data_IF_437568123684
#
_entry.id   IF_437568123684
#
_cell.length_a   1.000
_cell.length_b   1.000
_cell.length_c   1.000
_cell.angle_alpha   90.00
_cell.angle_beta   90.00
_cell.angle_gamma   90.00
#
_symmetry.space_group_name_H-M   'P 1'
#
loop_
_entity.id
_entity.type
_entity.pdbx_description
1 polymer ?
#
# COMPACT_ATOMS: atom_id res chain seq x y z
N UNK A 1 21.51 -42.31 -42.90
CA UNK A 1 21.38 -42.79 -41.94
C UNK A 1 21.11 -41.79 -40.68
N UNK A 2 20.12 -41.65 -40.04
CA UNK A 2 19.44 -40.90 -39.31
C UNK A 2 19.11 -41.57 -38.05
N UNK A 3 20.50 -40.92 -37.12
CA UNK A 3 20.05 -41.40 -35.31
C UNK A 3 18.99 -40.49 -34.88
N UNK A 4 17.79 -40.78 -34.33
CA UNK A 4 16.92 -39.95 -33.64
C UNK A 4 17.46 -39.86 -32.46
N UNK A 5 17.53 -38.09 -32.01
CA UNK A 5 18.05 -37.33 -30.70
C UNK A 5 16.79 -38.03 -29.75
N UNK A 6 17.05 -38.48 -28.51
CA UNK A 6 15.57 -39.01 -27.76
C UNK A 6 15.88 -37.87 -27.07
N UNK A 7 14.78 -37.28 -26.62
CA UNK A 7 14.87 -35.90 -25.90
C UNK A 7 14.61 -36.60 -23.93
N UNK A 8 15.71 -35.45 -23.50
CA UNK A 8 16.36 -35.72 -22.29
C UNK A 8 15.77 -35.64 -20.89
N UNK A 9 15.55 -36.34 -20.08
CA UNK A 9 14.82 -36.71 -18.63
C UNK A 9 14.38 -35.24 -17.88
N UNK A 10 14.81 -34.22 -17.96
CA UNK A 10 14.93 -33.44 -17.24
C UNK A 10 13.38 -32.33 -17.29
N UNK A 11 13.07 -32.69 -18.06
CA UNK A 11 11.46 -31.86 -18.08
C UNK A 11 10.11 -32.44 -17.29
N UNK A 12 10.53 -33.35 -16.87
CA UNK A 12 9.22 -34.12 -16.27
C UNK A 12 9.09 -33.62 -14.64
N UNK A 13 9.21 -32.74 -14.15
CA UNK A 13 9.01 -32.57 -12.58
C UNK A 13 8.80 -31.20 -12.22
N UNK A 14 7.39 -30.46 -12.83
CA UNK A 14 7.27 -29.61 -12.12
C UNK A 14 5.50 -29.47 -12.23
N UNK A 15 4.96 -30.77 -12.73
CA UNK A 15 3.75 -30.48 -12.79
C UNK A 15 3.15 -30.86 -11.24
N UNK A 16 3.43 -30.05 -10.62
CA UNK A 16 2.35 -29.72 -9.23
C UNK A 16 1.25 -29.28 -9.19
N UNK A 17 -0.24 -29.98 -9.72
CA UNK A 17 -1.23 -28.68 -9.37
C UNK A 17 -1.69 -28.33 -8.53
N UNK A 18 -1.35 -26.88 -8.43
CA UNK A 18 -1.95 -26.11 -7.67
C UNK A 18 -3.33 -25.83 -8.66
N UNK A 19 -4.08 -27.01 -7.85
CA UNK A 19 -5.38 -26.64 -7.74
C UNK A 19 -5.52 -25.37 -6.73
N UNK A 20 -5.36 -23.94 -7.71
CA UNK A 20 -5.97 -22.64 -7.23
C UNK A 20 -7.38 -22.65 -6.98
N UNK A 21 -7.91 -22.92 -6.10
CA UNK A 21 -9.60 -22.66 -6.34
C UNK A 21 -9.92 -22.21 -6.25
N UNK A 22 -10.43 -21.12 -7.25
CA UNK A 22 -10.66 -20.31 -7.72
C UNK A 22 -12.06 -19.78 -7.25
N UNK A 23 -12.41 -20.16 -5.56
CA UNK A 23 -13.78 -19.56 -5.11
C UNK A 23 -13.77 -17.99 -5.80
N UNK A 24 -14.54 -17.86 -7.09
CA UNK A 24 -15.16 -17.17 -7.62
C UNK A 24 -16.26 -16.44 -6.31
N UNK A 25 -15.53 -15.61 -5.09
CA UNK A 25 -16.43 -14.59 -4.57
C UNK A 25 -17.16 -13.52 -5.52
N UNK A 26 -18.56 -14.03 -6.29
CA UNK A 26 -19.73 -13.37 -6.47
C UNK A 26 -19.71 -12.29 -5.31
N UNK A 27 -19.36 -11.59 -4.57
CA UNK A 27 -19.92 -11.09 -3.53
C UNK A 27 -20.75 -9.82 -4.70
N UNK A 28 -22.18 -9.77 -4.98
CA UNK A 28 -22.63 -8.69 -4.71
C UNK A 28 -22.10 -7.27 -5.20
N UNK A 29 -21.80 -6.79 -5.92
CA UNK A 29 -21.61 -5.74 -6.47
C UNK A 29 -22.30 -4.66 -6.09
N UNK A 30 -23.63 -4.48 -6.22
CA UNK A 30 -24.83 -3.58 -6.57
C UNK A 30 -24.41 -2.49 -5.37
N UNK A 31 -23.81 -2.68 -3.89
CA UNK A 31 -23.40 -1.83 -3.00
C UNK A 31 -22.29 -0.81 -3.10
N UNK A 32 -21.46 -1.37 -4.48
CA UNK A 32 -20.13 -0.16 -4.46
C UNK A 32 -20.28 1.57 -4.87
N UNK A 33 -21.45 1.68 -5.32
CA UNK A 33 -21.62 2.67 -6.35
C UNK A 33 -22.02 3.57 -5.79
N UNK A 34 -22.99 3.54 -4.63
CA UNK A 34 -23.51 4.26 -3.34
C UNK A 34 -22.31 4.88 -2.71
N UNK A 35 -21.54 3.77 -2.24
CA UNK A 35 -20.27 4.12 -1.22
C UNK A 35 -19.50 5.66 -2.38
N UNK A 36 -18.94 5.48 -3.87
CA UNK A 36 -18.53 6.11 -4.49
C UNK A 36 -18.99 7.40 -4.72
N UNK A 37 -20.06 7.35 -4.74
CA UNK A 37 -20.70 8.77 -4.74
C UNK A 37 -20.65 9.11 -3.71
N UNK A 38 -20.86 9.29 -2.47
CA UNK A 38 -20.80 9.96 -1.03
C UNK A 38 -19.89 10.45 -1.10
N UNK A 39 -18.64 9.60 -1.11
CA UNK A 39 -17.05 9.84 -1.35
C UNK A 39 -16.47 11.30 -2.11
N UNK A 40 -17.20 11.09 -3.29
CA UNK A 40 -17.09 11.79 -4.18
C UNK A 40 -17.74 13.35 -4.08
N UNK A 41 -18.52 13.44 -3.48
CA UNK A 41 -19.51 14.46 -2.68
C UNK A 41 -18.37 15.22 -1.81
N UNK A 42 -18.16 14.45 -0.76
CA UNK A 42 -17.28 14.95 0.12
C UNK A 42 -15.75 15.20 -0.36
N UNK A 43 -15.32 15.08 -1.51
CA UNK A 43 -14.36 15.69 -1.83
C UNK A 43 -14.21 17.02 -2.41
N UNK A 44 -15.71 16.72 -3.62
CA UNK A 44 -16.06 18.24 -4.25
C UNK A 44 -16.32 19.02 -3.15
N UNK A 45 -16.88 18.68 -2.16
CA UNK A 45 -17.01 20.17 -0.86
C UNK A 45 -16.15 20.38 -0.10
N UNK A 46 -14.50 19.25 -0.31
CA UNK A 46 -13.33 19.86 0.48
C UNK A 46 -12.44 20.66 -0.61
N UNK A 47 -13.24 20.63 -2.14
CA UNK A 47 -12.16 21.30 -3.15
C UNK A 47 -12.97 22.71 -2.99
N UNK A 48 -13.99 22.58 -2.95
CA UNK A 48 -14.85 23.81 -2.75
C UNK A 48 -14.57 24.79 -1.36
N UNK A 49 -14.32 24.28 -0.42
CA UNK A 49 -13.97 24.42 0.44
C UNK A 49 -12.50 25.52 0.51
N UNK A 50 -11.28 24.36 0.22
CA UNK A 50 -9.98 25.40 0.06
C UNK A 50 -9.93 26.46 -1.16
N UNK A 51 -10.96 26.34 -2.26
CA UNK A 51 -11.00 27.17 -3.03
C UNK A 51 -11.55 28.82 -2.33
N UNK A 52 -12.68 28.56 -1.53
CA UNK A 52 -12.75 29.53 -0.72
C UNK A 52 -11.53 30.42 0.62
N UNK A 53 -11.09 29.25 0.99
CA UNK A 53 -9.70 29.65 1.91
C UNK A 53 -8.86 30.45 1.40
N UNK A 54 -8.85 29.49 -0.65
CA UNK A 54 -7.82 30.77 -1.00
C UNK A 54 -8.41 31.87 -1.66
N UNK A 55 -9.17 32.19 -1.70
CA UNK A 55 -9.93 33.56 -2.43
C UNK A 55 -9.60 34.47 -0.85
N UNK A 56 -10.05 33.60 0.41
CA UNK A 56 -9.51 34.77 1.51
C UNK A 56 -8.18 34.91 2.03
N UNK A 57 -7.37 34.20 1.61
CA UNK A 57 -5.68 34.31 1.29
C UNK A 57 -5.57 35.43 0.31
N UNK A 58 -6.10 35.20 -0.78
CA UNK A 58 -5.89 36.49 -1.45
C UNK A 58 -6.15 37.87 -1.42
N UNK A 59 -7.60 37.96 -0.71
CA UNK A 59 -7.85 39.28 -0.02
C UNK A 59 -7.14 39.66 1.03
N UNK A 60 -6.69 38.84 2.02
CA UNK A 60 -5.37 39.25 2.68
C UNK A 60 -3.83 39.57 2.36
N UNK A 61 -3.71 38.90 0.96
CA UNK A 61 -2.70 39.32 0.21
C UNK A 61 -2.67 40.60 -0.48
N UNK A 62 -3.29 41.02 -0.81
CA UNK A 62 -3.85 42.09 -1.53
C UNK A 62 -4.77 43.35 -0.42
N UNK A 63 -4.35 43.33 0.66
CA UNK A 63 -4.56 44.03 1.71
C UNK A 63 -4.27 45.61 1.62
N UNK A 64 -5.27 46.50 1.73
CA UNK A 64 -5.12 47.95 1.01
C UNK A 64 -3.80 48.07 2.22
N UNK A 65 -2.33 48.83 1.87
CA UNK A 65 -2.06 49.73 3.12
C UNK A 65 -2.01 50.62 2.84
N UNK A 66 -2.30 51.33 4.41
CA UNK A 66 -2.45 52.79 5.26
C UNK A 66 -1.96 53.82 4.14
N UNK A 67 -2.93 54.53 3.45
CA UNK A 67 -2.72 55.61 2.59
C UNK A 67 -3.61 56.80 2.58
N UNK A 68 -3.87 58.08 2.70
CA UNK A 68 -4.77 59.13 3.32
C UNK A 68 -5.49 58.89 2.87
N UNK A 69 -6.73 58.21 1.64
CA UNK A 69 -7.61 58.10 1.32
C UNK A 69 -8.30 56.72 1.53
N UNK A 70 -7.60 55.76 2.26
CA UNK A 70 -7.56 54.49 2.40
C UNK A 70 -8.77 54.22 3.34
N UNK A 71 -9.58 54.84 4.14
CA UNK A 71 -10.46 54.33 5.13
C UNK A 71 -11.45 53.85 4.30
N UNK A 72 -12.34 54.41 3.34
CA UNK A 72 -13.65 53.32 2.46
C UNK A 72 -13.32 51.85 1.89
N UNK A 73 -11.64 52.04 1.23
CA UNK A 73 -11.08 50.68 1.16
C UNK A 73 -11.46 49.95 1.81
N UNK A 74 -10.38 50.25 3.29
CA UNK A 74 -10.10 49.41 4.24
C UNK A 74 -11.82 48.92 4.56
N UNK A 75 -12.55 50.00 4.98
CA UNK A 75 -13.83 49.07 5.09
C UNK A 75 -14.71 47.96 4.37
N UNK A 76 -14.47 48.29 2.83
CA UNK A 76 -14.83 47.67 1.48
C UNK A 76 -14.42 46.41 1.66
N UNK A 77 -13.02 46.38 2.23
CA UNK A 77 -11.83 45.14 1.70
C UNK A 77 -12.30 44.39 3.10
N UNK A 78 -12.48 44.70 4.16
CA UNK A 78 -12.98 44.40 5.57
C UNK A 78 -14.09 43.74 5.27
N UNK A 79 -15.26 44.55 4.75
CA UNK A 79 -16.49 43.74 4.79
C UNK A 79 -16.63 42.38 3.54
N UNK A 80 -15.82 42.57 2.52
CA UNK A 80 -15.33 41.30 1.68
C UNK A 80 -14.86 40.00 2.39
N UNK A 81 -14.10 40.15 3.07
CA UNK A 81 -13.23 39.38 3.96
C UNK A 81 -14.02 38.82 5.12
N UNK A 82 -15.13 39.86 6.27
CA UNK A 82 -15.77 38.82 7.40
C UNK A 82 -16.73 38.05 6.00
N UNK A 83 -17.36 38.88 4.60
CA UNK A 83 -17.92 37.75 4.29
C UNK A 83 -17.59 36.34 3.40
N UNK A 84 -16.01 36.64 3.48
CA UNK A 84 -15.57 35.36 2.86
C UNK A 84 -15.20 34.36 4.19
N UNK A 85 -15.04 34.76 4.97
CA UNK A 85 -14.92 34.03 6.68
C UNK A 85 -16.33 33.50 6.83
N UNK A 86 -17.31 34.05 6.72
CA UNK A 86 -18.69 33.28 6.79
C UNK A 86 -18.98 32.26 5.82
N UNK A 87 -18.61 32.50 4.62
CA UNK A 87 -18.98 31.04 3.25
C UNK A 87 -17.79 30.04 3.87
N UNK A 88 -16.84 30.13 4.62
CA UNK A 88 -15.92 29.37 4.83
C UNK A 88 -16.47 28.65 6.18
N UNK A 89 -16.74 29.02 7.30
CA UNK A 89 -17.32 28.76 8.43
C UNK A 89 -18.89 27.66 7.97
N UNK A 90 -19.57 27.98 7.05
CA UNK A 90 -20.62 27.74 6.75
C UNK A 90 -20.40 26.68 5.82
N UNK A 91 -19.17 26.65 4.94
CA UNK A 91 -18.93 25.07 4.36
C UNK A 91 -18.03 24.13 5.12
N UNK A 92 -17.39 24.26 6.10
CA UNK A 92 -16.93 23.70 6.81
C UNK A 92 -17.73 23.25 7.71
N UNK A 93 -18.98 23.72 8.79
CA UNK A 93 -20.38 22.96 8.80
C UNK A 93 -20.87 22.24 8.02
N UNK A 94 -21.10 22.46 6.87
CA UNK A 94 -21.41 21.54 5.50
C UNK A 94 -20.88 20.24 5.57
N UNK A 95 -19.46 19.84 5.53
CA UNK A 95 -19.19 18.86 5.80
C UNK A 95 -18.88 18.36 7.14
N UNK A 96 -18.69 18.46 7.88
CA UNK A 96 -18.85 18.15 9.28
C UNK A 96 -20.46 17.35 9.78
N UNK A 97 -21.51 18.13 9.39
CA UNK A 97 -22.67 17.60 9.01
C UNK A 97 -22.97 16.26 8.09
N UNK A 98 -22.01 16.25 7.03
CA UNK A 98 -22.09 15.23 6.02
C UNK A 98 -21.05 14.00 6.48
N UNK A 99 -20.26 14.48 7.07
CA UNK A 99 -19.31 13.63 7.70
C UNK A 99 -19.39 12.74 9.43
N UNK A 100 -20.43 13.57 9.68
CA UNK A 100 -21.09 12.84 10.80
C UNK A 100 -22.16 12.82 10.50
N UNK A 101 -22.83 13.27 10.04
CA UNK A 101 -24.23 12.05 9.30
C UNK A 101 -25.51 12.61 9.91
N UNK A 102 -25.02 13.78 10.63
CA UNK A 102 -26.14 15.07 11.15
C UNK A 102 -26.30 16.11 9.97
N UNK A 103 -26.76 15.53 8.90
CA UNK A 103 -27.04 16.14 7.69
C UNK A 103 -28.49 16.78 7.77
N UNK A 104 -28.74 18.02 7.52
CA UNK A 104 -29.87 18.54 7.50
C UNK A 104 -31.18 17.34 7.13
N UNK A 105 -31.89 17.12 8.84
CA UNK A 105 -33.14 16.78 8.56
C UNK A 105 -34.08 17.58 8.16
N UNK A 106 -34.10 17.70 6.89
CA UNK A 106 -35.35 18.34 5.51
C UNK A 106 -36.57 17.41 6.32
N UNK A 107 -37.41 17.51 7.57
CA UNK A 107 -37.95 17.21 8.45
C UNK A 107 -39.32 17.89 7.52
N UNK A 108 -40.02 16.87 6.82
CA UNK A 108 -40.43 17.47 5.51
C UNK A 108 -41.82 17.94 6.59
N UNK A 109 -42.09 18.87 7.31
CA UNK A 109 -43.33 19.64 7.73
C UNK A 109 -43.71 20.31 5.96
N UNK A 110 -44.75 19.80 5.70
CA UNK A 110 -45.72 19.83 4.89
C UNK A 110 -46.20 21.20 4.48
N UNK A 111 -46.46 21.67 3.37
CA UNK A 111 -46.65 23.06 3.09
C UNK A 111 -45.69 24.47 2.58
N UNK A 112 -45.34 24.38 1.15
CA UNK A 112 -46.43 25.10 0.81
C UNK A 112 -45.81 25.74 -0.78
N UNK A 113 -46.52 25.26 -2.05
CA UNK A 113 -46.07 25.52 -3.32
C UNK A 113 -46.38 26.88 -3.78
N UNK A 114 -45.03 27.38 -3.63
CA UNK A 114 -44.81 27.94 -5.19
C UNK A 114 -43.52 28.62 -5.69
N UNK A 115 -43.36 28.28 -7.48
CA UNK A 115 -42.39 27.77 -7.94
C UNK A 115 -41.12 28.11 -8.39
N UNK A 116 -40.48 28.05 -8.66
CA UNK A 116 -39.35 28.08 -9.88
C UNK A 116 -37.61 28.11 -8.74
N UNK A 117 -37.19 27.69 -8.45
CA UNK A 117 -35.85 27.65 -9.42
C UNK A 117 -34.77 26.30 -9.16
N UNK A 118 -34.81 25.67 -9.94
CA UNK A 118 -34.01 24.28 -10.27
C UNK A 118 -32.57 24.85 -9.86
N UNK A 119 -32.17 24.31 -8.77
CA UNK A 119 -30.89 23.79 -7.98
C UNK A 119 -30.51 22.48 -7.84
N UNK A 120 -29.84 21.90 -8.58
CA UNK A 120 -29.59 20.55 -8.35
C UNK A 120 -29.01 20.25 -6.64
N UNK A 121 -29.75 20.80 -5.94
CA UNK A 121 -29.45 19.85 -4.55
C UNK A 121 -30.12 17.94 -4.39
N UNK A 122 -28.67 17.94 -4.31
CA UNK A 122 -28.25 16.24 -4.36
C UNK A 122 -28.51 15.99 -3.44
N UNK A 123 -29.20 15.73 -2.47
CA UNK A 123 -29.57 15.42 -1.13
C UNK A 123 -29.35 13.33 -1.08
N UNK A 124 -28.39 12.79 -0.73
CA UNK A 124 -27.86 11.94 -0.74
C UNK A 124 -28.80 11.38 0.47
N UNK A 125 -28.93 9.95 0.29
CA UNK A 125 -29.63 9.22 1.37
C UNK A 125 -29.33 8.94 2.63
N UNK A 126 -28.93 9.15 3.99
CA UNK A 126 -28.81 9.12 5.06
C UNK A 126 -27.89 7.62 5.17
N UNK A 127 -28.78 6.54 4.96
CA UNK A 127 -28.80 5.68 4.74
C UNK A 127 -27.35 4.97 3.98
N UNK A 128 -27.07 5.82 2.53
CA UNK A 128 -25.69 5.98 2.44
C UNK A 128 -24.40 6.26 3.01
N UNK A 129 -24.99 7.22 3.29
CA UNK A 129 -23.87 7.82 4.63
C UNK A 129 -23.27 7.23 5.46
N UNK A 130 -24.39 6.63 6.08
CA UNK A 130 -23.97 5.17 7.32
C UNK A 130 -23.27 4.16 6.72
N UNK A 131 -23.98 3.83 5.85
CA UNK A 131 -23.18 2.51 4.62
C UNK A 131 -21.66 3.06 4.52
N UNK A 132 -21.56 4.01 3.89
CA UNK A 132 -20.32 5.03 3.52
C UNK A 132 -19.01 5.02 4.29
N UNK A 133 -19.82 5.52 6.00
CA UNK A 133 -18.82 5.64 7.19
C UNK A 133 -18.37 4.26 8.24
N UNK A 134 -19.68 3.52 7.90
CA UNK A 134 -19.26 1.64 8.10
C UNK A 134 -18.29 1.28 7.37
N UNK A 135 -18.15 1.62 5.82
CA UNK A 135 -17.43 0.96 4.79
C UNK A 135 -15.99 2.07 4.96
N UNK A 136 -15.97 2.90 5.37
CA UNK A 136 -14.56 3.45 5.57
C UNK A 136 -14.15 2.86 6.88
N UNK A 137 -14.66 3.12 8.06
CA UNK A 137 -14.08 2.48 9.61
C UNK A 137 -13.67 0.69 8.95
N UNK A 138 -14.63 0.29 8.32
CA UNK A 138 -14.18 -1.14 8.37
C UNK A 138 -13.14 -1.54 7.18
N UNK A 139 -13.12 -0.53 5.99
CA UNK A 139 -12.38 -1.32 5.13
C UNK A 139 -10.94 -0.12 5.06
N UNK A 140 -10.77 0.94 5.52
CA UNK A 140 -9.72 1.62 5.73
C UNK A 140 -9.78 2.21 7.11
N UNK A 141 -8.84 1.39 7.64
CA UNK A 141 -8.47 1.90 9.29
C UNK A 141 -7.14 2.84 8.40
N UNK A 142 -6.92 3.97 8.72
CA UNK A 142 -5.84 4.58 8.13
C UNK A 142 -4.65 4.69 9.41
N UNK A 143 -3.30 4.03 8.97
CA UNK A 143 -2.47 3.78 10.24
C UNK A 143 -2.34 5.50 10.88
N UNK A 144 -2.11 4.93 12.00
CA UNK A 144 -1.63 5.88 12.97
C UNK A 144 -0.51 6.92 12.50
N UNK A 145 0.41 6.19 12.39
CA UNK A 145 1.41 6.01 11.83
C UNK A 145 1.76 6.78 10.23
N UNK A 146 0.62 7.13 9.52
CA UNK A 146 0.27 7.58 8.33
C UNK A 146 -0.05 9.21 8.78
N UNK A 147 -0.66 9.50 10.07
CA UNK A 147 -1.43 10.43 10.18
C UNK A 147 0.01 11.74 11.00
N UNK A 148 0.81 10.42 11.31
CA UNK A 148 1.86 11.27 12.26
C UNK A 148 2.58 11.66 11.26
N UNK A 149 3.26 11.13 10.23
CA UNK A 149 3.86 11.38 9.03
C UNK A 149 3.07 12.39 7.97
N UNK A 150 1.91 12.32 8.03
CA UNK A 150 1.49 13.54 7.20
C UNK A 150 1.49 14.96 8.13
N UNK A 151 1.77 14.74 9.58
CA UNK A 151 1.66 15.90 10.53
C UNK A 151 2.99 16.66 10.49
N UNK A 152 4.18 15.88 10.65
CA UNK A 152 5.62 16.04 10.99
C UNK A 152 6.29 16.64 9.73
N UNK A 153 5.84 16.16 8.41
CA UNK A 153 7.23 16.26 7.35
C UNK A 153 6.89 17.84 7.20
N UNK A 154 7.98 18.37 7.26
CA UNK A 154 8.13 19.46 6.46
C UNK A 154 9.17 19.75 5.39
N UNK A 155 8.32 20.69 4.20
CA UNK A 155 7.33 21.71 4.02
C UNK A 155 6.05 21.09 4.05
N UNK A 156 5.76 19.87 3.46
CA UNK A 156 4.22 19.54 2.72
C UNK A 156 4.33 18.38 3.44
N UNK A 157 4.12 17.92 4.45
CA UNK A 157 4.31 16.09 4.82
C UNK A 157 4.68 15.21 3.93
N UNK A 158 4.69 13.89 4.50
CA UNK A 158 5.14 12.71 3.71
C UNK A 158 3.98 12.14 2.45
N UNK A 159 4.15 12.28 1.36
CA UNK A 159 3.47 11.82 0.45
C UNK A 159 2.91 10.14 0.71
N UNK A 160 1.23 10.32 1.00
CA UNK A 160 0.82 8.76 1.57
C UNK A 160 1.12 7.45 0.30
N UNK A 161 1.53 8.18 -0.83
CA UNK A 161 1.26 7.01 -2.12
C UNK A 161 3.14 7.03 -1.62
N UNK A 162 4.22 7.76 -0.87
CA UNK A 162 5.36 7.19 -1.00
C UNK A 162 5.50 6.06 0.69
N UNK A 163 4.82 6.46 1.61
CA UNK A 163 4.54 5.43 2.91
C UNK A 163 3.65 4.16 1.88
N UNK A 164 2.71 4.01 1.31
CA UNK A 164 1.96 2.96 1.04
C UNK A 164 3.39 2.03 0.15
N UNK A 165 4.45 2.77 -0.67
CA UNK A 165 4.96 2.32 -1.61
C UNK A 165 6.03 1.38 -0.55
N UNK A 166 6.37 2.02 0.62
CA UNK A 166 7.66 1.76 1.44
C UNK A 166 7.47 0.50 1.88
N UNK A 167 5.92 0.77 2.44
CA UNK A 167 5.23 -0.89 3.21
C UNK A 167 4.53 -1.59 2.14
N UNK A 168 4.55 -1.83 1.41
CA UNK A 168 4.72 -2.99 -0.03
C UNK A 168 6.34 -3.14 0.07
N UNK A 169 7.31 -2.27 -0.36
CA UNK A 169 8.88 -2.55 -0.58
C UNK A 169 9.36 -3.68 0.73
N UNK A 170 8.66 -3.16 2.07
CA UNK A 170 9.05 -3.66 3.47
C UNK A 170 8.56 -5.45 3.10
N UNK A 171 7.03 -5.36 3.05
CA UNK A 171 6.25 -6.37 2.80
C UNK A 171 6.98 -7.54 2.14
N UNK A 172 7.58 -6.88 1.32
CA UNK A 172 8.40 -8.07 -0.13
C UNK A 172 9.82 -8.48 0.63
N UNK A 173 10.18 -7.73 1.07
CA UNK A 173 11.09 -7.89 1.57
C UNK A 173 11.11 -8.92 2.49
N UNK A 174 10.48 -8.72 3.55
CA UNK A 174 9.96 -9.62 4.86
C UNK A 174 9.45 -11.48 4.39
N UNK A 175 8.93 -11.13 3.56
CA UNK A 175 8.27 -12.53 2.63
C UNK A 175 9.53 -13.09 1.78
N UNK A 176 10.65 -12.07 1.52
CA UNK A 176 11.34 -12.59 0.90
C UNK A 176 12.86 -13.54 1.89
N UNK A 177 12.40 -12.40 3.57
CA UNK A 177 13.18 -13.38 3.99
C UNK A 177 12.61 -14.47 4.93
N UNK A 178 11.10 -14.72 4.82
CA UNK A 178 10.93 -15.91 5.48
C UNK A 178 10.51 -16.92 4.59
N UNK A 179 10.78 -16.85 3.25
CA UNK A 179 10.66 -17.76 2.09
C UNK A 179 12.26 -18.86 2.45
N UNK A 180 13.43 -17.77 2.36
CA UNK A 180 14.63 -18.07 2.59
C UNK A 180 14.72 -19.55 4.12
N UNK A 181 14.52 -18.46 5.25
CA UNK A 181 14.07 -19.13 6.47
C UNK A 181 13.46 -20.43 6.31
N UNK A 182 12.22 -20.67 5.54
CA UNK A 182 11.39 -21.81 5.24
C UNK A 182 12.47 -22.76 4.76
N UNK A 183 13.37 -22.47 3.41
CA UNK A 183 13.97 -23.47 2.84
C UNK A 183 15.06 -24.28 3.39
N UNK A 184 15.64 -23.12 4.53
CA UNK A 184 16.87 -23.82 5.82
C UNK A 184 16.18 -24.32 6.29
N UNK A 185 15.21 -24.73 6.73
CA UNK A 185 14.65 -25.06 7.83
C UNK A 185 14.22 -26.22 7.05
N UNK A 186 13.63 -26.43 5.76
CA UNK A 186 13.06 -27.74 5.39
C UNK A 186 14.95 -28.45 5.07
N UNK A 187 15.67 -27.74 4.27
CA UNK A 187 17.20 -28.15 4.41
C UNK A 187 17.77 -29.53 5.77
N UNK A 188 17.20 -28.41 7.47
CA UNK A 188 17.63 -29.17 8.19
C UNK A 188 16.54 -29.89 8.57
N UNK A 189 15.19 -30.17 8.11
CA UNK A 189 14.74 -31.73 8.69
C UNK A 189 14.64 -32.49 7.69
N UNK A 190 15.08 -32.28 6.16
CA UNK A 190 15.83 -33.63 5.51
C UNK A 190 17.05 -34.27 6.24
N UNK A 191 17.82 -33.40 6.70
CA UNK A 191 19.16 -33.79 7.08
C UNK A 191 19.08 -34.57 8.54
N UNK A 192 17.87 -34.13 9.31
CA UNK A 192 17.53 -35.09 10.53
C UNK A 192 16.90 -36.26 10.35
N UNK A 193 16.16 -36.30 9.18
CA UNK A 193 15.46 -37.76 8.64
C UNK A 193 16.24 -38.71 8.43
N UNK A 194 17.11 -37.82 7.48
CA UNK A 194 18.67 -38.58 6.89
C UNK A 194 19.66 -39.32 7.89
N UNK A 195 19.62 -38.49 9.24
CA UNK A 195 20.30 -38.88 10.28
C UNK A 195 19.37 -40.04 11.17
N UNK A 196 18.71 -39.76 11.09
CA UNK A 196 17.25 -41.14 11.88
C UNK A 196 17.46 -41.93 11.34
N UNK A 197 17.44 -42.08 9.90
CA UNK A 197 17.19 -43.25 8.81
C UNK A 197 18.79 -44.21 8.85
N UNK A 198 19.87 -43.32 9.26
CA UNK A 198 20.88 -44.08 9.17
C UNK A 198 21.45 -44.63 10.39
N UNK A 199 20.80 -44.33 11.93
CA UNK A 199 20.85 -44.72 13.12
C UNK A 199 20.07 -46.02 13.42
N UNK A 200 18.69 -45.89 12.24
CA UNK A 200 18.05 -46.86 12.50
C UNK A 200 18.40 -48.32 11.64
N UNK A 201 19.12 -47.71 10.32
CA UNK A 201 19.67 -48.96 9.67
C UNK A 201 20.84 -49.69 10.52
N UNK A 202 21.77 -49.08 11.55
CA UNK A 202 23.14 -49.39 11.71
C UNK A 202 22.69 -50.89 12.83
N UNK A 203 21.68 -50.45 13.54
CA UNK A 203 20.88 -51.16 14.95
C UNK A 203 20.69 -53.04 13.95
N UNK A 204 20.93 -52.79 12.47
CA UNK A 204 19.94 -53.83 12.02
C UNK A 204 21.25 -54.77 11.90
N UNK A 205 22.46 -54.03 11.25
CA UNK A 205 23.31 -54.74 10.53
C UNK A 205 24.12 -55.38 11.66
N UNK A 206 24.75 -54.62 12.82
CA UNK A 206 25.82 -54.99 13.74
C UNK A 206 25.13 -55.86 14.32
N UNK A 207 23.87 -56.41 14.24
CA UNK A 207 23.55 -58.04 14.52
C UNK A 207 23.76 -58.85 13.74
N UNK A 208 23.88 -58.62 12.78
CA UNK A 208 23.82 -59.78 11.85
C UNK A 208 25.77 -59.74 11.41
N UNK A 209 26.47 -59.21 12.54
CA UNK A 209 27.68 -59.02 12.00
C UNK A 209 28.84 -59.89 13.33
N UNK A 210 27.38 -60.35 14.35
CA UNK A 210 28.29 -60.75 15.29
C UNK A 210 28.37 -62.64 15.40
N UNK A 211 27.53 -63.15 14.04
CA UNK A 211 27.41 -64.72 13.88
C UNK A 211 28.91 -65.14 12.81
N UNK A 212 29.25 -64.15 11.72
CA UNK A 212 30.11 -64.55 10.38
C UNK A 212 31.75 -64.14 10.72
N UNK A 213 32.31 -64.44 11.54
CA UNK A 213 33.91 -64.32 12.01
C UNK A 213 34.25 -65.39 10.75
N UNK A 214 34.91 -65.34 9.61
CA UNK A 214 35.88 -65.47 8.94
C UNK A 214 36.68 -65.22 8.02
N UNK A 215 37.40 -64.04 8.20
CA UNK A 215 39.45 -63.95 7.09
C UNK A 215 38.84 -63.58 6.08
N UNK A 216 40.10 -63.11 5.65
CA UNK A 216 40.81 -62.30 4.72
C UNK A 216 40.60 -60.68 4.32
N UNK A 217 41.34 -60.05 4.28
CA UNK A 217 42.69 -59.61 4.10
C UNK A 217 42.84 -58.80 2.88
N UNK A 218 44.04 -57.67 2.79
CA UNK A 218 44.53 -56.88 2.36
C UNK A 218 44.05 -56.03 0.80
N UNK A 219 43.98 -54.46 1.65
CA UNK A 219 45.13 -54.01 0.57
C UNK A 219 44.98 -52.74 0.52
N UNK A 220 46.25 -51.99 1.19
CA UNK A 220 45.77 -50.46 0.84
C UNK A 220 46.41 -49.91 -0.41
N UNK A 221 46.12 -48.78 -1.04
CA UNK A 221 46.41 -48.30 -2.07
C UNK A 221 45.09 -47.17 -2.09
N UNK A 222 45.09 -45.88 -2.62
CA UNK A 222 46.28 -45.12 -2.88
C UNK A 222 46.08 -43.35 -2.80
N UNK A 223 46.24 -42.45 -2.72
CA UNK A 223 46.38 -41.02 -3.06
C UNK A 223 44.95 -40.16 -4.30
N UNK A 224 44.33 -39.79 -3.69
CA UNK A 224 43.49 -38.80 -4.80
C UNK A 224 43.34 -37.21 -4.29
N UNK A 225 44.03 -36.38 -4.10
CA UNK A 225 43.71 -34.92 -3.43
C UNK A 225 43.77 -34.29 -4.59
N UNK A 226 42.05 -34.06 -4.51
CA UNK A 226 41.10 -33.63 -6.07
C UNK A 226 41.08 -31.58 -5.06
N UNK A 227 41.79 -30.93 -5.55
CA UNK A 227 42.49 -29.34 -5.70
C UNK A 227 40.87 -28.55 -6.02
N UNK A 228 39.86 -28.64 -4.88
CA UNK A 228 38.74 -27.94 -5.55
C UNK A 228 39.47 -26.20 -5.52
N UNK A 229 39.48 -25.50 -6.83
CA UNK A 229 39.41 -24.08 -7.57
C UNK A 229 37.99 -23.55 -6.63
N UNK A 230 38.70 -22.55 -6.51
CA UNK A 230 37.71 -21.44 -5.35
C UNK A 230 37.56 -20.46 -7.10
N UNK A 231 36.36 -20.75 -7.42
CA UNK A 231 35.81 -19.68 -8.05
C UNK A 231 35.44 -18.28 -7.65
N UNK A 232 36.19 -17.36 -7.66
CA UNK A 232 35.79 -15.91 -6.79
C UNK A 232 34.93 -15.33 -7.75
N UNK A 233 33.67 -15.35 -6.83
CA UNK A 233 32.53 -14.20 -7.39
C UNK A 233 32.80 -12.89 -7.25
N UNK A 234 32.56 -12.55 -8.71
CA UNK A 234 32.89 -11.39 -9.19
C UNK A 234 32.00 -10.27 -8.43
N UNK A 235 32.57 -9.47 -7.77
CA UNK A 235 31.48 -8.78 -6.69
C UNK A 235 31.31 -7.25 -8.17
N UNK A 236 30.60 -7.14 -9.32
CA UNK A 236 30.32 -6.01 -9.84
C UNK A 236 29.51 -5.60 -9.25
N UNK A 237 29.27 -4.58 -8.03
CA UNK A 237 28.07 -3.71 -7.25
C UNK A 237 28.97 -2.18 -8.06
N UNK A 238 28.76 -1.93 -8.99
CA UNK A 238 29.30 -0.42 -9.61
C UNK A 238 27.71 0.20 -10.04
N UNK A 239 26.85 0.22 -9.00
CA UNK A 239 25.87 1.46 -9.08
C UNK A 239 26.78 2.72 -9.38
N UNK A 240 26.76 2.73 -10.69
CA UNK A 240 26.46 4.58 -10.88
C UNK A 240 25.91 5.52 -10.46
N UNK A 241 25.87 6.31 -9.23
CA UNK A 241 25.02 7.74 -9.24
C UNK A 241 25.39 8.58 -10.66
N UNK A 242 24.83 8.38 -11.41
CA UNK A 242 24.56 10.01 -12.05
C UNK A 242 23.89 10.88 -11.86
N UNK A 243 24.42 11.56 -10.82
CA UNK A 243 23.61 12.65 -10.40
C UNK A 243 24.13 13.94 -11.62
N UNK A 244 23.53 14.81 -11.98
CA UNK A 244 23.98 15.84 -12.98
C UNK A 244 22.74 15.95 -13.61
N UNK A 245 21.64 17.53 -14.12
CA UNK A 245 22.11 18.62 -14.15
C UNK A 245 20.78 19.32 -13.54
N UNK A 246 21.01 20.40 -12.87
CA UNK A 246 20.28 21.49 -12.02
C UNK A 246 20.19 22.57 -13.50
N UNK A 247 19.14 22.72 -14.43
CA UNK A 247 19.13 23.92 -15.50
C UNK A 247 18.83 25.13 -14.68
N UNK A 248 19.56 26.07 -14.54
CA UNK A 248 19.41 26.99 -14.48
C UNK A 248 18.52 27.92 -15.36
N UNK A 249 17.32 28.21 -14.74
CA UNK A 249 16.09 29.50 -15.22
C UNK A 249 16.49 30.81 -15.43
N UNK A 250 17.14 31.57 -16.62
CA UNK A 250 17.55 32.94 -16.44
C UNK A 250 16.60 33.61 -16.62
N UNK A 251 16.00 34.39 -15.50
CA UNK A 251 14.54 35.62 -15.80
C UNK A 251 15.63 37.18 -15.68
N UNK A 252 15.00 37.21 -17.52
CA UNK A 252 15.04 38.66 -17.15
C UNK A 252 14.09 39.47 -16.51
#
# INVERSE_FOLDING_TARGET
>A
MVIPLTPSLSDRALALDLDCRDETMTTKTANSTSNTAAGEYLLERLRILLNRLQNAADILQKWPEATADSAKIHADTATELIASIRKIVLAVRTIERHVNGTGPTQSSSSESATATTTTPSSTLPKEALESFRKSLDDKCPIPLDLLDLLDVGHPFGTNPQVYARGLMKEAMRQLAGLERRKRALGMLADAIEAGMDRDGRLTTEEKNLREDGSEMGRAMDGEGGQKRKRGGRGRNGLFREEGANGDKVMTK
#
